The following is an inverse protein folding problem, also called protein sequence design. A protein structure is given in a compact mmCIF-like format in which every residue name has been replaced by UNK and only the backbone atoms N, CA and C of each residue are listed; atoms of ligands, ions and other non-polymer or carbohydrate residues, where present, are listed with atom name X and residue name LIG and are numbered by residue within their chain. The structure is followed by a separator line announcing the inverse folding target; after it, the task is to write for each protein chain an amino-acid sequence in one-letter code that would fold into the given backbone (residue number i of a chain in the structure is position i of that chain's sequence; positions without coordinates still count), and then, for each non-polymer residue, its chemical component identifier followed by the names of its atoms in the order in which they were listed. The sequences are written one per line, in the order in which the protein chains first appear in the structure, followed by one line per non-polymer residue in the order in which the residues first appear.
data_IF_289830509084
#
_entry.id   IF_289830509084
#
_cell.length_a   1.000
_cell.length_b   1.000
_cell.length_c   1.000
_cell.angle_alpha   90.00
_cell.angle_beta   90.00
_cell.angle_gamma   90.00
#
_symmetry.space_group_name_H-M   'P 1'
#
loop_
_entity.id
_entity.type
_entity.pdbx_description
1 polymer ?
#
# COMPACT_ATOMS: atom_id res chain seq x y z
N UNK A 1 -13.93 -1.83 -0.50
CA UNK A 1 -12.59 -2.09 -0.29
C UNK A 1 -11.91 -1.15 0.75
N UNK A 2 -11.01 -1.55 1.58
CA UNK A 2 -10.54 -1.20 2.77
C UNK A 2 -9.16 -0.26 2.25
N UNK A 3 -8.88 0.66 2.93
CA UNK A 3 -7.17 1.06 2.22
C UNK A 3 -6.40 1.90 3.64
N UNK A 4 -5.29 1.41 4.27
CA UNK A 4 -4.73 1.62 4.76
C UNK A 4 -3.79 2.91 4.56
N UNK A 5 -3.61 3.93 4.88
CA UNK A 5 -2.44 5.35 4.89
C UNK A 5 -1.68 5.21 5.89
N UNK A 6 -0.09 5.28 5.86
CA UNK A 6 0.60 5.60 6.25
C UNK A 6 1.31 7.02 5.91
N UNK A 7 1.30 7.71 6.55
CA UNK A 7 1.87 9.49 6.26
C UNK A 7 1.62 10.50 7.93
N UNK A 8 3.10 10.59 7.61
CA UNK A 8 2.98 11.63 9.15
C UNK A 8 2.73 12.95 8.12
N UNK A 9 2.67 13.21 6.88
CA UNK A 9 2.30 14.81 6.69
C UNK A 9 1.01 14.89 6.63
N UNK A 10 -0.05 15.83 7.57
CA UNK A 10 -0.97 15.70 7.81
C UNK A 10 -1.96 16.24 6.70
N UNK A 11 -0.93 17.48 5.73
CA UNK A 11 -1.62 17.88 4.62
C UNK A 11 -1.90 16.66 3.73
N UNK A 12 -0.90 16.14 3.43
CA UNK A 12 -0.81 14.80 1.83
C UNK A 12 -1.72 13.63 2.95
N UNK A 13 -1.79 13.19 3.74
CA UNK A 13 -2.92 12.31 4.58
C UNK A 13 -4.21 12.60 4.43
N UNK A 14 -4.93 13.98 4.82
CA UNK A 14 -5.96 14.90 4.79
C UNK A 14 -6.46 14.78 2.96
N UNK A 15 -5.28 15.03 2.39
CA UNK A 15 -5.80 14.99 0.92
C UNK A 15 -5.50 13.61 0.32
N UNK A 16 -5.38 12.97 0.30
CA UNK A 16 -5.21 11.14 0.15
C UNK A 16 -6.49 11.10 0.46
N UNK A 17 -6.89 10.55 2.16
CA UNK A 17 -7.94 10.36 2.74
C UNK A 17 -9.16 10.90 1.97
N UNK A 18 -9.31 12.36 1.81
CA UNK A 18 -10.52 12.85 0.99
C UNK A 18 -10.85 12.57 -0.20
N UNK A 19 -9.61 12.11 -1.30
CA UNK A 19 -9.87 11.87 -2.43
C UNK A 19 -9.94 10.70 -2.45
N UNK A 20 -9.77 9.41 -2.06
CA UNK A 20 -9.56 8.46 -1.94
C UNK A 20 -11.39 7.88 -1.53
N UNK A 21 -11.73 8.78 -0.51
CA UNK A 21 -13.19 8.37 0.61
C UNK A 21 -14.18 8.81 -1.02
N UNK A 22 -14.19 9.66 -1.51
CA UNK A 22 -14.65 10.38 -2.59
C UNK A 22 -14.77 9.24 -3.58
N UNK A 23 -13.88 8.49 -3.95
CA UNK A 23 -13.31 7.14 -5.17
C UNK A 23 -14.75 6.30 -4.58
N UNK A 24 -15.00 5.88 -3.33
CA UNK A 24 -15.70 5.00 -2.91
C UNK A 24 -14.71 4.25 -1.90
N UNK A 25 -13.61 4.36 -1.54
CA UNK A 25 -13.01 3.23 -0.90
C UNK A 25 -13.11 4.13 0.47
N UNK A 26 -13.03 2.75 1.61
CA UNK A 26 -13.07 2.89 3.46
C UNK A 26 -11.17 3.42 3.36
N UNK A 27 -11.02 4.34 4.33
CA UNK A 27 -9.77 4.94 4.44
C UNK A 27 -9.41 5.03 5.98
N UNK A 28 -8.53 4.83 6.57
CA UNK A 28 -8.22 4.35 7.48
C UNK A 28 -6.48 5.49 7.59
N UNK A 29 -6.53 6.49 8.26
CA UNK A 29 -4.98 7.35 8.08
C UNK A 29 -3.94 6.61 9.29
N UNK A 30 -3.24 6.46 9.26
CA UNK A 30 -1.83 6.48 10.47
C UNK A 30 -1.15 7.74 10.28
N UNK A 31 -1.15 8.49 10.98
CA UNK A 31 0.13 9.67 10.99
C UNK A 31 1.70 9.19 11.45
N UNK A 32 1.90 7.91 12.09
CA UNK A 32 3.16 7.77 12.05
C UNK A 32 3.58 5.55 11.89
N UNK A 33 4.45 5.48 11.57
CA UNK A 33 5.12 4.05 11.25
C UNK A 33 4.85 3.09 11.95
N UNK A 34 4.77 3.36 13.62
CA UNK A 34 4.01 2.49 14.44
C UNK A 34 2.82 2.14 14.53
N UNK A 35 2.29 2.93 14.34
CA UNK A 35 0.92 2.96 14.44
C UNK A 35 0.25 2.59 12.88
N UNK A 36 1.10 2.81 11.75
CA UNK A 36 0.65 2.40 10.60
C UNK A 36 1.03 1.29 10.40
N UNK A 37 2.22 0.34 11.29
CA UNK A 37 2.45 -1.28 11.14
C UNK A 37 1.55 -1.97 12.24
N UNK A 38 1.10 -1.34 12.93
CA UNK A 38 0.21 -1.97 13.85
C UNK A 38 -1.43 -2.14 13.54
N UNK A 39 -1.81 -1.04 12.85
CA UNK A 39 -2.78 -1.82 11.89
C UNK A 39 -2.65 -2.44 11.12
N UNK A 40 -1.71 -2.62 10.04
CA UNK A 40 -1.70 -3.25 8.92
C UNK A 40 -1.34 -5.16 9.50
N UNK A 41 -0.67 -4.61 10.82
CA UNK A 41 -0.79 -6.30 11.20
C UNK A 41 -2.18 -6.88 11.89
N UNK A 42 -2.99 -5.90 12.37
CA UNK A 42 -4.17 -6.08 12.73
C UNK A 42 -5.41 -6.15 12.67
N UNK A 43 -5.68 -5.56 11.32
CA UNK A 43 -6.48 -5.32 10.45
C UNK A 43 -6.54 -6.04 9.12
N UNK A 44 -7.33 -5.97 8.36
CA UNK A 44 -7.95 -6.52 7.22
C UNK A 44 -8.04 -5.30 6.50
N UNK A 45 -6.95 -5.14 5.57
CA UNK A 45 -6.33 -4.02 4.41
C UNK A 45 -6.69 -4.70 3.07
N UNK A 46 -7.47 -4.05 2.36
CA UNK A 46 -7.27 -4.69 0.31
C UNK A 46 -5.92 -4.02 0.26
N UNK A 47 -5.17 -2.63 0.10
CA UNK A 47 -4.01 -2.30 -0.10
C UNK A 47 -3.48 -1.52 1.37
N UNK A 48 -2.14 -0.68 1.01
CA UNK A 48 -1.34 -0.24 2.13
C UNK A 48 -0.87 0.89 1.25
N UNK A 49 -0.72 2.30 1.49
CA UNK A 49 -0.38 3.38 0.86
C UNK A 49 0.57 3.95 1.93
N UNK A 50 2.03 3.53 1.29
CA UNK A 50 3.01 4.21 2.52
C UNK A 50 3.67 4.80 2.27
N UNK A 51 4.14 6.08 2.87
CA UNK A 51 5.85 6.24 3.12
C UNK A 51 6.80 6.03 3.51
N UNK A 52 7.83 5.89 2.95
CA UNK A 52 9.42 5.16 3.82
C UNK A 52 9.80 6.15 4.59
N UNK A 53 9.53 7.67 4.67
CA UNK A 53 10.53 8.65 5.41
C UNK A 53 9.66 8.88 6.76
N UNK A 54 9.25 8.27 7.38
CA UNK A 54 8.42 8.10 8.80
C UNK A 54 9.37 8.61 10.09
N UNK A 55 8.71 9.54 10.81
CA UNK A 55 9.46 9.81 12.17
C UNK A 55 10.01 8.97 12.71
N UNK A 56 9.58 7.61 13.25
CA UNK A 56 9.65 6.73 13.89
C UNK A 56 10.38 5.53 13.84
N UNK A 57 9.70 4.99 12.45
CA UNK A 57 10.36 3.74 11.87
C UNK A 57 10.45 3.77 10.81
N UNK A 58 12.08 3.05 10.08
CA UNK A 58 11.43 3.37 8.25
C UNK A 58 10.74 2.51 7.56
N UNK A 59 9.72 3.36 6.51
CA UNK A 59 8.98 2.08 5.83
C UNK A 59 9.56 1.11 5.14
N UNK A 60 10.95 1.39 4.69
CA UNK A 60 11.72 0.29 4.03
C UNK A 60 11.34 -1.25 5.23
N UNK A 61 10.94 -1.34 6.54
CA UNK A 61 10.93 -2.21 7.57
C UNK A 61 9.82 -2.16 8.07
N UNK A 62 9.00 -1.42 7.47
CA UNK A 62 7.82 -1.92 7.67
C UNK A 62 6.87 -2.87 6.47
N UNK A 63 7.31 -2.45 5.32
CA UNK A 63 7.31 -3.54 4.02
C UNK A 63 7.98 -5.00 4.23
N UNK A 64 9.38 -5.09 4.93
CA UNK A 64 10.02 -6.10 5.43
C UNK A 64 9.33 -6.96 6.61
N UNK A 65 8.55 -6.46 7.44
CA UNK A 65 8.03 -6.95 8.68
C UNK A 65 6.72 -7.64 7.83
N UNK A 66 5.90 -6.85 7.38
CA UNK A 66 4.94 -7.39 6.85
C UNK A 66 4.52 -8.51 6.09
N UNK A 67 5.72 -8.35 5.15
CA UNK A 67 6.45 -9.39 4.07
C UNK A 67 6.57 -11.11 4.84
N UNK A 68 7.60 -10.91 5.55
CA UNK A 68 7.76 -11.77 6.95
C UNK A 68 6.75 -12.33 7.37
N UNK A 69 5.86 -11.39 7.62
CA UNK A 69 4.71 -12.10 8.25
C UNK A 69 3.67 -12.87 8.20
N UNK A 70 3.69 -12.90 6.58
CA UNK A 70 3.17 -13.34 5.31
C UNK A 70 2.06 -12.59 4.97
N UNK A 71 1.63 -11.39 4.80
CA UNK A 71 0.73 -10.40 4.59
C UNK A 71 0.96 -9.70 3.59
N UNK A 72 -0.11 -10.55 2.87
CA UNK A 72 0.15 -10.49 1.38
C UNK A 72 -1.14 -9.16 0.72
N UNK A 73 -1.18 -8.53 0.90
CA UNK A 73 -1.99 -7.30 0.54
C UNK A 73 -1.15 -6.45 -0.25
N UNK A 74 -1.33 -5.77 -1.41
CA UNK A 74 -0.36 -4.83 -1.93
C UNK A 74 -0.06 -3.60 -1.23
N UNK A 75 0.87 -3.22 -1.36
CA UNK A 75 2.18 -1.98 -0.74
C UNK A 75 2.33 -1.03 -2.46
N UNK A 76 1.32 -0.29 -1.85
CA UNK A 76 1.66 1.03 -3.08
C UNK A 76 3.12 1.93 -2.09
N UNK A 77 4.16 2.29 -2.04
CA UNK A 77 4.95 3.08 -1.87
C UNK A 77 4.88 4.59 -2.55
N UNK A 78 4.41 5.56 -1.31
CA UNK A 78 3.88 6.76 -1.90
C UNK A 78 5.24 8.03 -1.44
N UNK A 79 6.06 8.41 -1.71
CA UNK A 79 8.12 8.55 -0.94
C UNK A 79 8.08 9.93 -2.60
N UNK A 80 9.09 10.78 -1.65
CA UNK A 80 10.13 11.90 -2.14
C UNK A 80 11.04 11.16 -2.99
N UNK A 81 11.43 9.65 -2.27
CA UNK A 81 12.68 9.49 -2.69
C UNK A 81 12.48 8.97 -4.47
N UNK A 82 12.53 9.72 -5.24
CA UNK A 82 12.65 9.00 -6.81
C UNK A 82 13.50 8.59 -7.63
N UNK A 83 14.88 8.38 -7.12
CA UNK A 83 15.93 7.67 -7.75
C UNK A 83 15.53 6.56 -8.56
N UNK A 84 16.10 5.67 -9.28
CA UNK A 84 15.84 4.51 -9.62
C UNK A 84 16.24 3.93 -8.24
N UNK A 85 17.44 3.61 -7.63
CA UNK A 85 17.96 2.68 -6.58
C UNK A 85 16.77 2.70 -5.89
N UNK A 86 16.28 3.64 -5.26
CA UNK A 86 14.96 3.66 -4.63
C UNK A 86 14.03 2.99 -5.10
N UNK A 87 13.60 3.07 -5.98
CA UNK A 87 12.55 2.15 -6.51
C UNK A 87 12.38 1.00 -6.61
N UNK A 88 13.64 0.25 -7.48
CA UNK A 88 14.37 -0.83 -7.59
C UNK A 88 14.05 -1.15 -6.06
N UNK A 89 14.96 -0.74 -4.65
CA UNK A 89 15.25 -1.40 -3.95
C UNK A 89 13.49 -1.53 -3.04
N UNK A 90 12.38 -0.82 -3.46
CA UNK A 90 11.43 -0.88 -2.79
C UNK A 90 10.35 -2.19 -3.21
N UNK A 91 10.79 -2.34 -4.66
CA UNK A 91 10.11 -3.52 -5.26
C UNK A 91 10.72 -4.76 -5.08
N UNK A 92 11.95 -4.89 -4.90
CA UNK A 92 12.86 -6.05 -3.83
C UNK A 92 12.66 -6.52 -3.19
N UNK A 93 12.13 -5.81 -1.97
CA UNK A 93 11.73 -5.38 -0.53
C UNK A 93 9.79 -6.06 -0.60
N UNK A 94 9.22 -6.04 -1.17
CA UNK A 94 8.04 -6.54 -1.84
C UNK A 94 6.99 -5.13 -1.79
N UNK A 95 7.61 -4.54 -1.95
CA UNK A 95 5.98 -3.75 -2.11
C UNK A 95 5.63 -3.77 -3.77
N UNK A 96 4.53 -3.54 -4.45
CA UNK A 96 4.00 -4.05 -5.14
C UNK A 96 4.34 -3.01 -6.53
N UNK A 97 3.98 -1.37 -5.79
CA UNK A 97 4.21 -0.17 -7.24
C UNK A 97 4.71 0.66 -6.18
N UNK A 98 5.17 1.95 -7.25
CA UNK A 98 5.84 2.99 -6.40
C UNK A 98 5.51 4.00 -6.77
N UNK A 99 5.41 4.90 -6.41
CA UNK A 99 4.76 6.52 -6.51
C UNK A 99 5.73 7.89 -6.39
N UNK A 100 6.11 8.37 -7.30
CA UNK A 100 7.19 9.81 -6.38
C UNK A 100 6.09 10.50 -6.08
N UNK A 101 6.71 11.89 -4.63
CA UNK A 101 6.10 13.33 -4.85
C UNK A 101 6.55 13.90 -5.22
N UNK A 102 6.02 15.14 -6.21
CA UNK A 102 4.53 15.35 -5.93
C UNK A 102 4.31 14.43 -7.07
N UNK A 103 2.67 13.92 -7.21
CA UNK A 103 1.71 13.43 -7.99
C UNK A 103 0.43 13.65 -8.28
N UNK A 104 0.36 13.41 -9.75
CA UNK A 104 -1.42 13.78 -9.65
C UNK A 104 -2.04 12.55 -9.00
N UNK A 105 -3.33 12.82 -8.41
CA UNK A 105 -4.04 12.06 -7.82
C UNK A 105 -5.01 11.24 -8.60
N UNK A 106 -4.64 11.69 -10.36
CA UNK A 106 -5.27 10.04 -10.73
C UNK A 106 -4.41 9.45 -10.95
N UNK A 107 -3.17 9.19 -11.40
CA UNK A 107 -2.23 8.75 -11.48
C UNK A 107 -2.23 7.73 -10.11
N UNK A 108 -1.92 8.08 -8.91
CA UNK A 108 -2.46 7.59 -7.74
C UNK A 108 -3.92 6.23 -7.86
N UNK A 109 -5.07 7.01 -7.62
CA UNK A 109 -6.31 6.20 -8.11
C UNK A 109 -5.98 5.20 -9.23
N UNK A 110 -5.24 5.22 -10.27
CA UNK A 110 -5.46 3.96 -11.50
C UNK A 110 -4.74 3.37 -11.11
N UNK A 111 -3.18 3.83 -9.91
CA UNK A 111 -2.37 2.43 -9.93
C UNK A 111 -3.03 1.53 -8.69
N UNK A 112 -3.34 2.61 -7.65
CA UNK A 112 -4.68 1.89 -6.44
C UNK A 112 -5.46 0.40 -7.16
N UNK A 113 -6.52 1.48 -8.02
CA UNK A 113 -7.26 0.55 -8.71
C UNK A 113 -6.61 -0.31 -10.10
N UNK A 114 -5.53 -0.57 -9.93
CA UNK A 114 -4.61 -1.53 -10.86
C UNK A 114 -4.14 -2.66 -9.76
N UNK A 115 -3.58 -2.71 -8.84
CA UNK A 115 -3.09 -3.57 -7.78
C UNK A 115 -4.37 -3.89 -6.69
N UNK A 116 -5.65 -3.59 -6.77
CA UNK A 116 -6.74 -3.95 -6.21
C UNK A 116 -7.26 -4.68 -7.38
N UNK A 117 -7.45 -4.85 -8.53
CA UNK A 117 -7.43 -5.73 -9.46
C UNK A 117 -6.85 -7.00 -9.45
N UNK A 118 -5.23 -6.73 -9.64
CA UNK A 118 -4.50 -7.84 -9.35
C UNK A 118 -4.63 -9.10 -8.28
N UNK A 119 -5.07 -8.33 -6.93
CA UNK A 119 -5.51 -9.48 -5.57
C UNK A 119 -6.64 -9.98 -5.82
N UNK A 120 -7.51 -9.48 -6.57
CA UNK A 120 -8.82 -10.19 -6.01
C UNK A 120 -8.88 -11.46 -7.95
N UNK A 121 -7.79 -11.64 -8.95
CA UNK A 121 -7.35 -12.54 -9.95
C UNK A 121 -6.95 -13.89 -9.09
N UNK A 122 -6.87 -14.11 -8.12
CA UNK A 122 -6.05 -15.15 -7.25
C UNK A 122 -7.03 -16.49 -6.96
N UNK A 123 -8.36 -15.67 -7.02
CA UNK A 123 -9.36 -16.55 -6.29
C UNK A 123 -10.21 -17.14 -8.14
N UNK A 124 -9.19 -17.97 -8.98
CA UNK A 124 -9.83 -19.17 -9.28
C UNK A 124 -9.05 -19.98 -9.18
N UNK A 125 -10.11 -21.29 -7.90
CA UNK A 125 -9.94 -22.08 -8.14
C UNK A 125 -10.13 -23.18 -9.12
N UNK A 126 -9.22 -23.52 -9.75
CA UNK A 126 -9.17 -24.42 -11.05
C UNK A 126 -9.40 -25.99 -10.21
N UNK A 127 -10.65 -26.65 -9.81
CA UNK A 127 -11.32 -27.77 -9.87
C UNK A 127 -10.96 -28.21 -11.28
N UNK A 128 -9.77 -29.27 -10.87
CA UNK A 128 -9.09 -30.14 -11.59
C UNK A 128 -9.99 -31.47 -10.85
N UNK A 129 -11.56 -31.55 -11.57
CA UNK A 129 -11.83 -32.87 -11.34
C UNK A 129 -11.45 -33.58 -12.53
N UNK A 130 -10.28 -34.94 -11.97
CA UNK A 130 -9.79 -35.88 -12.98
C UNK A 130 -11.00 -36.63 -12.78
N UNK A 131 -11.19 -37.18 -14.77
CA UNK A 131 -12.18 -38.22 -14.60
C UNK A 131 -11.42 -39.39 -14.21
N UNK A 132 -12.59 -39.89 -14.25
CA UNK A 132 -12.96 -41.17 -12.81
C UNK A 132 -11.43 -42.83 -13.74
#
# INVERSE_FOLDING_TARGET
MKLLIVEDEKKTGEYLTKGLTEAGFVVDLADNGLNGYHLAMTGDYDLIILDIMLPDVNGWDIVRMLRSANKGMPILLLTALGTIEHRVKGLELGADDYLVKPFAFAELLARVRTLLRRGAAVIIEVSFRLPI
#
